data_IF_343196793213
#
_entry.id   IF_343196793213
#
_cell.length_a   1.000
_cell.length_b   1.000
_cell.length_c   1.000
_cell.angle_alpha   90.00
_cell.angle_beta   90.00
_cell.angle_gamma   90.00
#
_symmetry.space_group_name_H-M   'P 1'
#
loop_
_entity.id
_entity.type
_entity.pdbx_description
1 polymer ?
#
# COMPACT_ATOMS: atom_id res chain seq x y z
N UNK A 1 6.36 45.21 2.85
CA UNK A 1 5.64 43.98 1.95
C UNK A 1 5.87 42.34 2.01
N UNK A 2 6.18 41.98 3.01
CA UNK A 2 7.00 40.60 3.21
C UNK A 2 6.09 39.84 2.61
N UNK A 3 7.38 39.37 1.38
CA UNK A 3 6.80 37.97 0.36
C UNK A 3 6.82 36.61 2.12
N UNK A 4 5.40 36.24 2.00
CA UNK A 4 5.55 35.15 2.67
C UNK A 4 5.82 33.75 1.64
N UNK A 5 7.16 33.77 2.26
CA UNK A 5 7.87 32.19 1.71
C UNK A 5 6.97 31.03 1.85
N UNK A 6 5.92 30.70 1.58
CA UNK A 6 5.07 29.19 1.39
C UNK A 6 6.64 28.46 1.74
N UNK A 7 6.72 28.04 2.72
CA UNK A 7 7.31 27.02 2.93
C UNK A 7 6.84 25.82 2.13
N UNK A 8 7.32 24.86 0.68
CA UNK A 8 6.92 24.23 0.51
C UNK A 8 6.70 23.16 1.26
N UNK A 9 5.74 22.24 1.15
CA UNK A 9 5.30 20.78 2.00
C UNK A 9 6.54 20.02 1.16
N UNK A 10 6.82 19.07 2.15
CA UNK A 10 7.65 17.98 1.98
C UNK A 10 7.62 16.96 0.93
N UNK A 11 6.01 16.72 1.52
CA UNK A 11 4.95 16.06 0.34
C UNK A 11 5.19 16.52 -1.36
N UNK A 12 5.46 17.24 -1.66
CA UNK A 12 5.45 18.55 -2.91
C UNK A 12 6.74 18.71 -3.11
N UNK A 13 7.99 18.63 -2.17
CA UNK A 13 9.48 18.19 -2.55
C UNK A 13 9.56 16.76 -3.01
N UNK A 14 9.09 15.66 -2.57
CA UNK A 14 8.78 14.49 -2.80
C UNK A 14 8.71 13.94 -4.66
N UNK A 15 7.52 14.87 -4.49
CA UNK A 15 6.95 14.66 -6.23
C UNK A 15 7.89 15.04 -7.66
N UNK A 16 8.54 15.75 -7.02
CA UNK A 16 9.93 16.55 -7.89
C UNK A 16 11.27 15.44 -7.86
N UNK A 17 11.32 14.74 -7.07
CA UNK A 17 11.84 13.27 -7.11
C UNK A 17 11.30 11.96 -7.51
N UNK A 18 10.02 12.40 -7.74
CA UNK A 18 9.86 11.13 -8.55
C UNK A 18 8.82 10.16 -7.75
N UNK A 19 9.00 10.37 -6.34
CA UNK A 19 7.96 9.92 -5.35
C UNK A 19 6.69 10.35 -5.15
N UNK A 20 5.78 9.95 -4.59
CA UNK A 20 4.20 10.17 -4.66
C UNK A 20 3.92 9.13 -2.85
N UNK A 21 3.64 10.37 -2.13
CA UNK A 21 2.90 10.18 -0.36
C UNK A 21 1.48 9.67 -1.01
N UNK A 22 1.20 8.48 -0.49
CA UNK A 22 -0.09 8.78 0.08
C UNK A 22 -0.62 8.03 1.23
N UNK A 23 -1.89 8.51 1.86
CA UNK A 23 -2.07 7.96 2.90
C UNK A 23 -3.00 6.61 3.36
N UNK A 24 -2.12 6.30 4.77
CA UNK A 24 -2.57 5.17 5.09
C UNK A 24 -3.76 5.34 5.81
N UNK A 25 -4.38 5.88 5.86
CA UNK A 25 -5.79 6.53 6.57
C UNK A 25 -6.97 6.61 5.57
N UNK A 26 -8.35 6.48 6.40
CA UNK A 26 -9.77 7.05 5.98
C UNK A 26 -10.63 7.07 6.81
N UNK A 27 -11.22 8.19 6.89
CA UNK A 27 -12.06 8.60 8.46
C UNK A 27 -13.06 9.37 7.44
N UNK A 28 -14.36 9.00 7.81
CA UNK A 28 -15.33 10.44 7.31
C UNK A 28 -15.40 11.60 7.33
N UNK A 29 -14.80 11.98 8.67
CA UNK A 29 -15.22 13.33 9.14
C UNK A 29 -14.40 14.28 8.49
N UNK A 30 -13.03 13.38 8.10
CA UNK A 30 -11.56 14.32 7.13
C UNK A 30 -12.24 14.54 5.81
N UNK A 31 -13.27 13.69 4.89
CA UNK A 31 -14.03 13.92 4.27
C UNK A 31 -14.81 14.86 4.37
N UNK A 32 -15.59 15.16 5.28
CA UNK A 32 -16.61 16.43 5.16
C UNK A 32 -15.79 17.51 5.88
N UNK A 33 -14.92 17.36 6.69
CA UNK A 33 -14.35 18.38 6.90
C UNK A 33 -13.43 19.68 6.36
N UNK A 34 -13.49 18.65 5.21
CA UNK A 34 -12.28 19.01 4.29
C UNK A 34 -10.94 18.91 4.59
N UNK A 35 -10.69 18.03 5.72
CA UNK A 35 -9.14 17.84 5.99
C UNK A 35 -8.42 17.07 4.73
N UNK A 36 -9.15 16.43 3.79
CA UNK A 36 -8.44 15.33 3.12
C UNK A 36 -8.20 16.43 1.84
N UNK A 37 -8.98 17.16 1.20
CA UNK A 37 -8.89 18.12 0.31
C UNK A 37 -7.77 19.03 0.91
N UNK A 38 -7.54 19.47 2.12
CA UNK A 38 -6.24 20.65 2.48
C UNK A 38 -5.11 19.23 2.09
N UNK A 39 -5.15 18.15 2.78
CA UNK A 39 -4.24 17.50 2.30
C UNK A 39 -3.14 17.33 0.89
N UNK A 40 -4.76 17.06 -0.08
CA UNK A 40 -4.14 16.64 -1.35
C UNK A 40 -3.78 18.12 -2.22
N UNK A 41 -4.06 19.42 -2.09
CA UNK A 41 -3.74 20.85 -2.06
C UNK A 41 -2.07 20.75 -1.36
N UNK A 42 -2.28 20.37 -0.49
CA UNK A 42 -0.78 19.87 0.29
C UNK A 42 0.26 19.04 -0.53
N UNK A 43 -0.03 18.55 -1.55
CA UNK A 43 0.46 17.43 -2.02
C UNK A 43 0.66 16.12 -2.23
N UNK A 44 -0.76 15.26 -1.29
CA UNK A 44 -1.19 13.97 -1.42
C UNK A 44 -1.64 14.04 -2.48
N UNK A 45 -1.27 12.45 -2.74
CA UNK A 45 -1.15 11.77 -4.33
C UNK A 45 -2.19 10.59 -4.29
N UNK A 46 -2.41 9.78 -2.91
CA UNK A 46 -3.66 8.60 -3.15
C UNK A 46 -3.97 8.58 -1.45
N UNK A 47 -4.45 7.18 -1.50
CA UNK A 47 -5.29 6.83 -0.17
C UNK A 47 -5.05 5.19 -0.21
N UNK A 48 -4.65 4.78 0.69
CA UNK A 48 -4.93 3.36 1.06
C UNK A 48 -5.69 3.08 2.39
N UNK A 49 -6.60 2.09 2.39
CA UNK A 49 -7.63 1.97 3.75
C UNK A 49 -6.87 0.14 4.14
N UNK A 50 -8.00 -0.39 4.84
CA UNK A 50 -7.57 -1.83 5.39
C UNK A 50 -8.54 -1.88 6.87
N UNK A 51 -9.09 -3.09 6.87
CA UNK A 51 -9.78 -3.13 7.85
C UNK A 51 -9.68 -2.55 9.26
N UNK A 52 -8.62 -2.66 9.48
CA UNK A 52 -8.04 -1.77 11.00
C UNK A 52 -7.98 -0.45 11.40
N UNK A 53 -7.88 0.10 9.89
CA UNK A 53 -8.45 1.41 9.93
C UNK A 53 -9.95 1.86 10.13
N UNK A 54 -10.89 0.86 9.16
CA UNK A 54 -12.15 1.49 9.72
C UNK A 54 -12.52 0.89 11.00
N UNK A 55 -12.33 -0.27 11.50
CA UNK A 55 -12.25 -0.56 13.13
C UNK A 55 -12.44 0.70 13.71
N UNK A 56 -11.12 1.28 14.00
CA UNK A 56 -10.49 2.51 14.62
C UNK A 56 -11.79 3.39 14.44
N UNK A 57 -12.19 3.89 12.94
CA UNK A 57 -12.81 4.39 12.73
C UNK A 57 -14.47 4.88 12.99
N UNK A 58 -14.80 3.23 13.06
CA UNK A 58 -16.30 3.32 13.47
C UNK A 58 -16.25 2.98 14.80
N UNK A 59 -15.13 2.85 15.29
CA UNK A 59 -15.33 2.42 17.10
C UNK A 59 -15.05 3.59 17.88
N UNK A 60 -14.54 4.28 17.75
CA UNK A 60 -13.75 5.78 18.16
C UNK A 60 -14.52 7.31 17.93
N UNK A 61 -15.78 6.99 16.59
CA UNK A 61 -16.23 8.39 16.12
C UNK A 61 -17.56 8.07 15.81
N UNK A 62 -18.00 9.42 16.12
CA UNK A 62 -19.38 9.30 15.73
C UNK A 62 -19.83 9.43 14.58
N UNK A 63 -18.93 9.72 13.87
CA UNK A 63 -19.14 10.08 11.88
C UNK A 63 -19.81 8.46 11.50
N UNK A 64 -20.29 7.79 12.02
CA UNK A 64 -20.81 6.66 11.49
C UNK A 64 -22.34 6.67 11.58
N UNK A 65 -22.38 6.89 13.17
CA UNK A 65 -23.74 6.31 14.21
C UNK A 65 -24.84 6.75 12.42
N UNK A 66 -25.37 7.87 12.61
CA UNK A 66 -26.53 8.34 11.37
C UNK A 66 -26.43 6.98 10.48
N UNK A 67 -25.39 7.04 9.75
CA UNK A 67 -25.45 5.90 8.78
C UNK A 67 -25.51 4.48 9.19
N UNK A 68 -24.60 3.93 10.32
CA UNK A 68 -25.21 2.50 11.04
C UNK A 68 -26.68 2.50 11.30
N UNK A 69 -27.43 3.25 11.73
CA UNK A 69 -29.06 3.53 12.58
C UNK A 69 -29.59 3.68 10.95
N UNK A 70 -29.96 4.09 10.17
CA UNK A 70 -29.93 3.84 8.69
C UNK A 70 -29.94 2.67 7.87
N UNK A 71 -29.02 1.67 7.83
CA UNK A 71 -28.51 0.73 7.70
C UNK A 71 -29.05 -0.50 8.29
N UNK A 72 -29.18 -0.27 9.44
CA UNK A 72 -29.83 -1.15 10.25
C UNK A 72 -31.23 -1.98 10.53
N UNK A 73 -32.01 -0.79 9.64
CA UNK A 73 -33.21 -1.07 9.34
C UNK A 73 -33.73 -1.51 8.59
N UNK A 74 -32.49 -2.08 7.00
CA UNK A 74 -32.68 -2.70 6.24
C UNK A 74 -32.67 -3.80 5.95
N UNK A 75 -32.25 -4.62 7.34
CA UNK A 75 -32.37 -6.09 7.38
C UNK A 75 -30.69 -6.73 6.80
N UNK A 76 -29.75 -5.90 6.65
CA UNK A 76 -28.40 -6.06 6.18
C UNK A 76 -27.75 -7.13 7.77
N UNK A 77 -26.49 -7.56 6.99
CA UNK A 77 -25.76 -7.99 8.22
C UNK A 77 -24.80 -7.17 8.38
N UNK A 78 -24.13 -7.64 8.90
CA UNK A 78 -23.04 -6.48 9.55
C UNK A 78 -21.76 -6.04 8.95
N UNK A 79 -21.57 -7.15 8.13
CA UNK A 79 -20.92 -7.01 6.87
C UNK A 79 -21.14 -6.65 5.63
N UNK A 80 -22.50 -6.57 5.38
CA UNK A 80 -23.15 -5.54 4.34
C UNK A 80 -23.36 -4.42 4.40
N UNK A 81 -23.11 -3.99 6.16
CA UNK A 81 -23.62 -2.35 6.44
C UNK A 81 -21.73 -2.18 6.43
N UNK A 82 -20.86 -2.84 7.01
CA UNK A 82 -20.12 -2.42 6.91
C UNK A 82 -19.42 -1.85 5.47
N UNK A 83 -19.40 -3.15 4.29
CA UNK A 83 -19.37 -2.53 2.91
C UNK A 83 -20.45 -1.65 2.75
N UNK A 84 -21.44 -1.37 2.34
CA UNK A 84 -22.15 -0.22 1.80
C UNK A 84 -21.49 1.21 2.86
N UNK A 85 -21.01 1.14 3.79
CA UNK A 85 -20.12 2.07 4.23
C UNK A 85 -18.61 2.35 3.69
N UNK A 86 -17.83 1.47 4.10
CA UNK A 86 -16.83 1.46 2.87
C UNK A 86 -16.64 1.53 1.62
N UNK A 87 -17.99 1.49 0.98
CA UNK A 87 -17.98 1.60 -0.63
C UNK A 87 -17.99 3.59 -0.42
N UNK A 88 -19.00 3.72 0.31
CA UNK A 88 -19.50 5.20 0.40
C UNK A 88 -18.20 6.50 0.19
N UNK A 89 -17.41 5.76 1.52
CA UNK A 89 -16.07 6.42 1.80
C UNK A 89 -15.15 6.57 0.82
N UNK A 90 -14.67 5.03 0.55
CA UNK A 90 -13.74 5.11 -0.65
C UNK A 90 -14.67 5.88 -2.14
N UNK A 91 -15.70 5.92 -2.11
CA UNK A 91 -15.87 6.46 -3.58
C UNK A 91 -16.08 8.09 -3.40
N UNK A 92 -16.37 8.48 -1.93
CA UNK A 92 -15.90 9.59 -1.78
C UNK A 92 -14.77 10.36 -2.03
N UNK A 93 -14.20 9.71 -1.10
CA UNK A 93 -12.62 10.01 -1.27
C UNK A 93 -12.15 10.11 -2.53
N UNK A 94 -12.41 8.99 -3.36
CA UNK A 94 -11.97 8.89 -5.04
C UNK A 94 -12.70 10.09 -5.50
N UNK A 95 -13.58 10.56 -5.36
CA UNK A 95 -14.09 11.85 -5.80
C UNK A 95 -13.13 13.07 -5.27
N UNK A 96 -13.07 13.22 -4.74
CA UNK A 96 -11.59 14.36 -3.95
C UNK A 96 -10.49 14.18 -4.56
N UNK A 97 -9.78 12.87 -5.18
CA UNK A 97 -8.51 12.79 -6.06
C UNK A 97 -8.84 12.80 -7.52
N UNK A 98 -10.06 12.88 -7.91
CA UNK A 98 -10.34 12.95 -9.09
C UNK A 98 -9.14 13.71 -10.48
N UNK A 99 -9.31 15.04 -9.88
CA UNK A 99 -8.04 15.76 -10.54
C UNK A 99 -7.30 15.67 -10.09
N UNK A 100 -6.31 15.21 -9.34
CA UNK A 100 -5.07 14.00 -9.48
C UNK A 100 -4.97 13.47 -10.56
N UNK A 101 -5.97 12.94 -10.31
CA UNK A 101 -5.83 11.60 -11.24
C UNK A 101 -6.20 11.56 -12.82
N UNK A 102 -6.93 12.78 -13.05
CA UNK A 102 -7.13 13.09 -14.40
C UNK A 102 -5.84 14.10 -15.20
N UNK A 103 -5.65 14.77 -13.99
CA UNK A 103 -4.04 15.92 -14.69
C UNK A 103 -2.82 15.17 -14.65
N UNK A 104 -2.57 13.16 -13.73
CA UNK A 104 -1.66 12.83 -13.86
C UNK A 104 -1.68 11.59 -14.87
N UNK A 105 -2.69 11.65 -16.04
CA UNK A 105 -3.24 11.36 -16.86
C UNK A 105 -3.51 9.15 -16.29
N UNK A 106 -4.01 9.19 -14.82
CA UNK A 106 -4.12 8.13 -14.33
C UNK A 106 -2.71 7.45 -13.73
N UNK A 107 -1.95 8.58 -13.12
CA UNK A 107 -0.24 8.12 -12.72
C UNK A 107 -0.33 7.63 -11.06
N UNK A 108 -1.62 8.62 -11.16
CA UNK A 108 -1.74 8.90 -9.42
C UNK A 108 -3.45 9.13 -9.12
N UNK A 109 -3.70 9.10 -7.91
CA UNK A 109 -4.87 9.97 -7.47
C UNK A 109 -5.54 8.84 -7.26
N UNK A 110 -5.31 7.23 -6.71
CA UNK A 110 -5.90 6.40 -6.35
C UNK A 110 -6.29 6.37 -4.55
N UNK A 111 -7.45 6.16 -4.56
CA UNK A 111 -7.96 5.42 -3.49
C UNK A 111 -8.25 4.00 -3.20
N UNK A 112 -7.86 2.79 -2.42
CA UNK A 112 -7.89 1.55 -2.25
C UNK A 112 -9.05 1.18 -1.38
N UNK A 113 -9.63 0.15 -1.76
CA UNK A 113 -10.27 -0.69 -0.50
C UNK A 113 -10.12 -2.40 -0.59
N UNK A 114 -10.07 -2.93 -0.12
CA UNK A 114 -9.67 -4.34 0.06
C UNK A 114 -10.72 -5.26 0.45
N UNK A 115 -10.23 -6.53 -0.28
CA UNK A 115 -11.18 -7.34 -0.16
C UNK A 115 -11.06 -8.76 1.15
N UNK A 116 -12.46 -9.21 1.74
CA UNK A 116 -12.68 -9.53 2.95
C UNK A 116 -11.23 -10.29 3.03
N UNK A 117 -10.37 -9.95 4.56
CA UNK A 117 -9.21 -11.17 4.68
C UNK A 117 -9.33 -12.51 4.74
N UNK A 118 -10.49 -12.89 4.96
CA UNK A 118 -10.98 -14.22 4.60
C UNK A 118 -10.75 -14.92 3.18
N UNK A 119 -10.53 -13.88 2.73
CA UNK A 119 -10.42 -14.86 1.13
C UNK A 119 -8.88 -14.71 0.94
N UNK A 120 -7.94 -14.31 1.44
CA UNK A 120 -6.32 -14.18 1.66
C UNK A 120 -6.02 -15.26 1.00
N UNK A 121 -6.63 -16.39 1.04
CA UNK A 121 -6.24 -17.85 0.82
C UNK A 121 -7.42 -18.69 -0.40
N UNK A 122 -8.07 -18.18 -1.01
CA UNK A 122 -9.03 -18.28 -1.65
C UNK A 122 -8.83 -17.33 -3.23
N UNK A 123 -8.34 -18.12 -4.10
CA UNK A 123 -8.23 -17.31 -5.47
C UNK A 123 -9.68 -17.05 -6.05
N UNK A 124 -10.74 -17.82 -5.97
CA UNK A 124 -12.00 -17.07 -6.57
C UNK A 124 -13.08 -16.59 -6.17
N UNK A 125 -12.85 -16.45 -4.35
CA UNK A 125 -13.39 -15.80 -3.62
C UNK A 125 -13.32 -14.19 -3.52
N UNK A 126 -11.39 -14.44 -3.88
CA UNK A 126 -10.66 -12.66 -4.94
C UNK A 126 -11.47 -12.26 -5.43
N UNK A 127 -11.54 -13.19 -6.65
CA UNK A 127 -12.50 -12.57 -8.00
C UNK A 127 -13.45 -12.11 -7.80
N UNK A 128 -14.36 -12.76 -7.21
CA UNK A 128 -15.66 -12.45 -7.19
C UNK A 128 -16.11 -11.00 -6.50
N UNK A 129 -15.04 -11.17 -5.62
CA UNK A 129 -15.57 -10.14 -4.70
C UNK A 129 -14.42 -8.63 -5.13
N UNK A 130 -13.54 -8.91 -5.77
CA UNK A 130 -12.68 -7.75 -6.49
C UNK A 130 -13.54 -7.30 -7.76
N UNK A 131 -14.14 -7.88 -8.06
CA UNK A 131 -15.07 -7.22 -9.33
C UNK A 131 -16.53 -6.78 -8.99
N UNK A 132 -17.09 -7.35 -7.85
CA UNK A 132 -17.94 -6.90 -7.08
C UNK A 132 -17.87 -5.35 -6.49
N UNK A 133 -16.84 -5.43 -6.12
CA UNK A 133 -16.42 -3.86 -5.30
C UNK A 133 -16.05 -3.01 -6.48
N UNK A 134 -15.39 -3.44 -7.67
CA UNK A 134 -15.17 -2.54 -8.60
C UNK A 134 -16.13 -1.98 -9.24
N UNK A 135 -17.33 -2.45 -9.05
CA UNK A 135 -18.48 -2.05 -10.06
C UNK A 135 -19.18 -1.07 -8.67
N UNK A 136 -19.03 -1.82 -7.48
CA UNK A 136 -19.70 -1.17 -6.20
C UNK A 136 -19.10 0.07 -5.87
N UNK A 137 -18.14 0.82 -6.37
CA UNK A 137 -17.30 1.80 -6.23
C UNK A 137 -17.45 2.51 -7.24
N UNK A 138 -17.66 1.96 -8.69
CA UNK A 138 -18.02 2.37 -10.10
C UNK A 138 -17.05 4.05 -9.91
N UNK A 139 -15.66 3.93 -9.40
CA UNK A 139 -14.88 5.35 -9.84
C UNK A 139 -13.24 4.68 -10.74
N UNK A 140 -13.08 5.40 -11.65
CA UNK A 140 -11.93 4.87 -12.29
C UNK A 140 -10.04 4.60 -11.90
N UNK A 141 -9.95 5.72 -10.80
CA UNK A 141 -9.23 5.67 -9.81
C UNK A 141 -9.62 5.12 -8.27
N UNK A 142 -10.27 3.95 -8.08
CA UNK A 142 -10.02 3.36 -7.18
C UNK A 142 -9.02 2.11 -7.39
N UNK A 143 -8.56 1.47 -6.71
CA UNK A 143 -7.52 0.09 -6.60
C UNK A 143 -8.28 -1.25 -5.60
N UNK A 144 -8.83 -1.85 -6.01
CA UNK A 144 -9.30 -2.95 -5.08
C UNK A 144 -7.19 -3.95 -4.71
N UNK A 145 -7.86 -3.96 -3.63
CA UNK A 145 -6.39 -4.22 -2.45
C UNK A 145 -7.12 -6.01 -2.49
N UNK A 146 -5.72 -6.61 -2.72
CA UNK A 146 -5.78 -8.49 -2.71
C UNK A 146 -3.81 -8.65 -2.26
N UNK A 147 -4.63 -9.55 -1.27
CA UNK A 147 -3.11 -10.45 -1.07
C UNK A 147 -2.15 -10.78 -1.46
N UNK A 148 -0.83 -10.52 -1.69
CA UNK A 148 0.06 -11.40 -2.35
C UNK A 148 0.54 -12.52 -2.43
N UNK A 149 -0.63 -13.32 -1.64
CA UNK A 149 -0.12 -14.48 -1.11
C UNK A 149 0.02 -15.55 -2.93
N UNK A 150 0.38 -16.82 -2.36
CA UNK A 150 0.28 -17.59 -3.56
C UNK A 150 -0.89 -17.79 -4.18
N UNK A 151 -2.34 -17.82 -3.41
CA UNK A 151 -3.43 -18.37 -3.80
C UNK A 151 -4.33 -16.62 -4.41
N UNK A 152 -3.22 -15.86 -4.50
CA UNK A 152 -4.10 -14.05 -4.58
C UNK A 152 -3.03 -14.28 -5.81
N UNK A 153 -1.96 -14.70 -6.22
CA UNK A 153 -1.38 -14.03 -7.52
C UNK A 153 -2.47 -14.95 -9.01
N UNK A 154 -2.83 -15.57 -9.46
CA UNK A 154 -3.83 -16.77 -9.96
C UNK A 154 -4.81 -15.29 -9.95
N UNK A 155 -5.34 -14.65 -8.91
CA UNK A 155 -6.47 -13.67 -8.68
C UNK A 155 -6.22 -12.22 -9.74
N UNK A 156 -5.17 -12.01 -8.92
CA UNK A 156 -4.42 -10.77 -9.26
C UNK A 156 -4.44 -10.25 -10.89
N UNK A 157 -3.73 -11.22 -11.26
CA UNK A 157 -3.51 -11.88 -12.75
C UNK A 157 -4.67 -11.15 -13.64
N UNK A 158 -5.93 -12.48 -13.22
CA UNK A 158 -7.09 -12.29 -13.34
C UNK A 158 -8.02 -11.12 -13.40
N UNK A 159 -8.08 -10.41 -12.25
CA UNK A 159 -8.42 -9.02 -12.28
C UNK A 159 -7.58 -7.69 -13.03
N UNK A 160 -6.47 -8.21 -13.29
CA UNK A 160 -6.07 -7.07 -14.08
C UNK A 160 -6.12 -7.14 -15.40
N UNK A 161 -6.25 -8.59 -15.93
CA UNK A 161 -6.78 -8.80 -17.51
C UNK A 161 -8.15 -8.57 -17.34
N UNK A 162 -8.87 -8.51 -16.56
CA UNK A 162 -10.05 -8.29 -16.59
C UNK A 162 -10.02 -6.34 -16.54
N UNK A 163 -9.11 -5.99 -16.77
CA UNK A 163 -9.23 -4.27 -16.21
C UNK A 163 -9.44 -3.08 -15.04
N UNK A 164 -9.80 -4.36 -14.20
CA UNK A 164 -9.64 -3.80 -12.49
C UNK A 164 -8.23 -3.26 -12.39
N UNK A 165 -7.88 -2.32 -11.87
CA UNK A 165 -6.82 -1.57 -11.11
C UNK A 165 -6.88 -2.60 -9.25
N UNK A 166 -5.31 -2.86 -9.20
CA UNK A 166 -5.06 -3.79 -8.40
C UNK A 166 -3.88 -3.19 -7.51
N UNK A 167 -4.44 -2.93 -5.44
CA UNK A 167 -3.12 -3.11 -4.87
C UNK A 167 -2.69 -3.79 -4.36
N UNK A 168 -1.87 -4.37 -4.61
CA UNK A 168 -1.60 -5.98 -4.20
C UNK A 168 -0.85 -5.53 -2.65
N UNK A 169 -1.32 -6.63 -1.87
CA UNK A 169 -0.70 -6.61 -0.50
C UNK A 169 -0.13 -7.46 0.44
N UNK A 170 0.61 -7.02 1.68
CA UNK A 170 1.26 -8.39 2.55
C UNK A 170 1.84 -9.22 1.42
N UNK A 171 3.12 -7.79 0.78
CA UNK A 171 4.45 -8.43 0.04
C UNK A 171 5.65 -8.08 0.87
N UNK A 172 6.46 -9.08 1.44
CA UNK A 172 7.34 -9.16 2.57
C UNK A 172 8.56 -9.85 1.97
N UNK A 173 8.66 -10.21 0.74
CA UNK A 173 10.02 -10.76 -0.17
C UNK A 173 10.14 -10.48 -1.51
N UNK A 174 11.52 -10.26 -1.97
CA UNK A 174 11.99 -9.77 -3.20
C UNK A 174 11.26 -10.89 -4.12
N UNK A 175 10.87 -11.99 -3.88
CA UNK A 175 10.29 -12.97 -4.26
C UNK A 175 8.84 -12.95 -4.52
N UNK A 176 8.34 -12.74 -3.78
CA UNK A 176 7.12 -12.23 -3.49
C UNK A 176 6.34 -10.99 -4.75
N UNK A 177 7.60 -10.39 -4.53
CA UNK A 177 7.13 -8.93 -5.40
C UNK A 177 7.50 -9.34 -7.14
N UNK A 178 8.15 -10.60 -7.65
CA UNK A 178 8.67 -10.73 -8.53
C UNK A 178 7.51 -11.76 -9.24
N UNK A 179 6.71 -12.88 -8.46
CA UNK A 179 5.47 -13.01 -8.87
C UNK A 179 4.24 -11.77 -9.37
N UNK A 180 4.19 -11.29 -8.64
CA UNK A 180 2.73 -10.31 -8.93
C UNK A 180 3.44 -9.41 -9.89
N UNK A 181 4.50 -8.65 -9.87
CA UNK A 181 5.17 -8.21 -11.37
C UNK A 181 5.07 -9.05 -12.36
N UNK A 182 5.21 -10.05 -12.54
CA UNK A 182 5.04 -11.14 -13.22
C UNK A 182 3.33 -11.08 -13.77
N UNK A 183 2.83 -11.30 -12.88
CA UNK A 183 1.00 -11.43 -13.02
C UNK A 183 0.63 -9.99 -13.74
N UNK A 184 1.17 -8.62 -13.28
CA UNK A 184 1.08 -7.44 -14.45
C UNK A 184 0.88 -7.55 -15.58
N UNK A 185 2.71 -8.04 -15.66
CA UNK A 185 3.34 -8.05 -17.27
C UNK A 185 2.03 -8.77 -18.09
N UNK A 186 1.74 -10.46 -17.62
CA UNK A 186 1.23 -10.94 -18.13
C UNK A 186 -0.53 -11.23 -18.67
N UNK A 187 -0.92 -9.88 -17.34
CA UNK A 187 -2.19 -9.14 -17.74
C UNK A 187 -2.29 -8.59 -18.91
N UNK A 188 -1.23 -7.68 -18.76
CA UNK A 188 -1.52 -6.50 -19.97
C UNK A 188 -0.97 -7.43 -21.24
N UNK A 189 -0.34 -7.97 -21.20
CA UNK A 189 0.00 -9.07 -22.60
C UNK A 189 -1.31 -9.39 -23.05
N UNK A 190 -2.24 -10.33 -21.97
CA UNK A 190 -3.39 -11.07 -22.01
C UNK A 190 -4.39 -9.91 -23.21
N UNK A 191 -4.61 -8.50 -22.20
CA UNK A 191 -5.26 -7.57 -22.51
C UNK A 191 -5.07 -7.30 -24.62
N UNK A 192 -3.73 -7.26 -24.54
CA UNK A 192 -3.76 -6.68 -26.23
C UNK A 192 -3.75 -7.51 -27.10
N UNK A 193 -3.82 -8.99 -26.49
CA UNK A 193 -3.78 -10.35 -27.39
C UNK A 193 -5.24 -9.98 -27.55
N UNK A 194 -6.42 -9.59 -26.31
CA UNK A 194 -7.66 -9.61 -27.65
C UNK A 194 -7.86 -8.33 -28.10
N UNK A 195 -6.88 -7.20 -27.98
CA UNK A 195 -7.30 -5.77 -29.05
C UNK A 195 -7.64 -4.59 -27.27
N UNK A 196 -7.66 -5.23 -26.32
CA UNK A 196 -8.25 -4.20 -25.36
C UNK A 196 -7.20 -3.07 -24.57
N UNK A 197 -7.73 -1.81 -24.42
CA UNK A 197 -6.65 -0.78 -24.43
C UNK A 197 -6.03 -1.29 -22.01
N UNK A 198 -4.64 -0.72 -22.44
CA UNK A 198 -3.98 -1.21 -21.26
C UNK A 198 -3.56 -0.13 -20.59
N UNK A 199 -3.59 1.40 -21.37
CA UNK A 199 -3.06 2.68 -20.65
C UNK A 199 -3.89 2.88 -19.55
N UNK A 200 -4.78 2.45 -18.66
CA UNK A 200 -5.61 2.90 -17.89
C UNK A 200 -5.83 1.61 -16.96
N UNK A 201 -5.26 0.62 -17.00
CA UNK A 201 -4.80 -0.36 -16.01
C UNK A 201 -3.70 -0.15 -15.12
N UNK A 202 -3.92 0.25 -14.47
CA UNK A 202 -2.77 0.29 -12.89
C UNK A 202 -2.85 -0.32 -11.62
N UNK A 203 -1.51 -0.57 -11.47
CA UNK A 203 -1.13 -1.42 -10.38
C UNK A 203 -0.09 -1.10 -9.43
N UNK A 204 -0.33 -1.17 -8.17
CA UNK A 204 0.40 -1.17 -6.94
C UNK A 204 1.40 -1.92 -5.95
N UNK A 205 2.39 -2.31 -5.58
CA UNK A 205 3.08 -3.51 -5.11
C UNK A 205 3.02 -3.15 -3.89
N UNK A 206 2.59 -3.36 -2.61
CA UNK A 206 2.59 -2.96 -0.91
C UNK A 206 3.93 -3.64 -0.18
N UNK A 207 4.49 -3.22 -0.69
CA UNK A 207 6.12 -3.57 0.13
C UNK A 207 6.17 -3.78 1.47
N UNK A 208 6.19 -4.24 2.61
CA UNK A 208 5.72 -4.08 3.73
C UNK A 208 7.62 -3.59 4.25
N UNK A 209 7.44 -2.80 5.56
CA UNK A 209 8.96 -2.39 5.75
C UNK A 209 9.14 -2.64 7.21
N UNK A 210 8.53 -1.66 8.06
CA UNK A 210 8.83 -1.61 9.23
C UNK A 210 8.67 -3.36 10.19
N UNK A 211 7.63 -3.76 9.58
CA UNK A 211 7.44 -5.28 10.22
C UNK A 211 8.31 -6.32 9.65
N UNK A 212 9.09 -6.37 8.46
CA UNK A 212 10.22 -7.04 8.33
C UNK A 212 11.70 -6.94 9.56
N UNK A 213 11.71 -5.22 9.66
CA UNK A 213 12.82 -5.10 10.99
C UNK A 213 12.39 -5.49 11.96
N UNK A 214 10.72 -5.31 12.72
CA UNK A 214 10.44 -5.75 13.62
C UNK A 214 10.80 -7.08 14.07
N UNK A 215 10.61 -8.37 12.76
CA UNK A 215 10.69 -9.61 13.52
C UNK A 215 12.16 -10.08 12.84
N UNK A 216 12.96 -9.35 12.16
CA UNK A 216 14.38 -9.96 12.38
C UNK A 216 15.41 -9.33 13.64
N UNK A 217 14.67 -8.07 13.80
CA UNK A 217 15.29 -7.14 15.45
C UNK A 217 14.90 -8.28 16.78
N UNK A 218 14.04 -9.14 16.47
CA UNK A 218 13.67 -9.89 17.58
C UNK A 218 13.92 -11.20 17.59
N UNK A 219 15.04 -11.74 16.33
CA UNK A 219 15.63 -13.07 15.88
C UNK A 219 16.72 -12.30 16.65
N UNK A 220 17.27 -10.98 15.73
CA UNK A 220 19.08 -10.91 15.88
C UNK A 220 19.35 -10.28 17.44
N UNK A 221 17.98 -10.17 18.40
CA UNK A 221 18.17 -9.83 19.95
C UNK A 221 18.55 -11.01 20.48
N UNK A 222 18.15 -11.96 20.19
CA UNK A 222 18.67 -13.48 20.38
C UNK A 222 20.32 -13.81 20.23
N UNK A 223 20.82 -13.38 19.60
CA UNK A 223 22.32 -13.67 19.01
C UNK A 223 23.19 -12.60 19.95
N UNK A 224 23.98 -13.19 20.54
CA UNK A 224 25.27 -12.15 21.40
C UNK A 224 26.20 -12.39 20.25
N UNK A 225 26.14 -11.38 19.04
CA UNK A 225 27.12 -11.35 18.72
C UNK A 225 27.07 -9.58 18.02
N UNK A 226 28.41 -8.67 18.29
CA UNK A 226 28.47 -7.47 17.26
C UNK A 226 27.64 -7.21 15.76
N UNK A 227 27.78 -8.01 15.79
CA UNK A 227 27.23 -8.09 13.95
C UNK A 227 25.72 -7.92 14.25
N UNK A 228 24.59 -8.48 14.96
CA UNK A 228 23.90 -8.44 14.95
C UNK A 228 23.00 -7.22 15.22
N UNK A 229 24.07 -6.47 16.39
CA UNK A 229 23.30 -4.90 16.54
C UNK A 229 23.81 -4.39 15.49
N UNK A 230 24.58 -4.06 14.48
CA UNK A 230 24.84 -3.56 13.75
C UNK A 230 23.90 -3.29 12.43
N UNK A 231 23.10 -5.04 12.44
CA UNK A 231 22.19 -5.26 11.56
C UNK A 231 20.20 -4.78 11.53
N UNK A 232 20.45 -4.48 13.08
CA UNK A 232 19.26 -4.08 13.40
C UNK A 232 18.93 -2.64 12.88
N UNK A 233 17.51 -2.82 12.75
CA UNK A 233 16.58 -1.35 12.02
C UNK A 233 17.21 -1.57 10.32
N UNK A 234 18.11 -2.40 9.75
CA UNK A 234 18.51 -1.96 8.11
C UNK A 234 17.99 -3.26 7.44
N UNK A 235 17.54 -4.09 7.57
CA UNK A 235 17.24 -5.35 6.69
C UNK A 235 15.96 -4.99 6.27
N UNK A 236 14.39 -4.43 7.05
CA UNK A 236 14.07 -3.51 6.10
C UNK A 236 13.88 -2.95 5.04
N UNK A 237 15.03 -2.09 4.92
CA UNK A 237 15.26 -0.76 4.38
C UNK A 237 16.49 -1.90 2.88
N UNK A 238 17.13 -2.91 3.39
CA UNK A 238 17.65 -3.57 2.62
C UNK A 238 16.85 -4.42 1.58
N UNK A 239 15.67 -4.87 2.14
CA UNK A 239 14.98 -6.00 1.44
C UNK A 239 13.94 -5.11 0.00
N UNK A 240 13.59 -3.68 0.45
CA UNK A 240 12.91 -2.79 0.11
C UNK A 240 13.92 -2.51 -1.03
N UNK A 241 15.31 -1.93 -1.16
CA UNK A 241 16.23 -1.70 -1.98
C UNK A 241 16.67 -2.35 -2.88
N UNK A 242 16.58 -3.63 -2.58
CA UNK A 242 16.78 -5.23 -3.18
C UNK A 242 15.39 -5.09 -4.29
N UNK A 243 14.09 -4.90 -3.63
CA UNK A 243 12.43 -5.02 -4.52
C UNK A 243 12.84 -4.52 -5.84
N UNK A 244 13.19 -2.77 -5.54
CA UNK A 244 13.75 -1.38 -6.07
C UNK A 244 14.66 -1.93 -7.54
N UNK A 245 15.81 -2.85 -7.35
CA UNK A 245 16.13 -3.02 -7.88
C UNK A 245 16.08 -3.81 -8.40
N UNK A 246 15.31 -4.69 -8.32
CA UNK A 246 14.62 -5.40 -9.40
C UNK A 246 12.94 -4.82 -10.76
N UNK A 247 12.18 -3.58 -9.52
CA UNK A 247 11.76 -2.97 -10.69
C UNK A 247 12.19 -2.09 -11.77
N UNK A 248 13.37 -1.58 -11.44
CA UNK A 248 14.43 -1.12 -12.39
C UNK A 248 14.75 -2.30 -13.05
N UNK A 249 15.35 -3.29 -13.32
CA UNK A 249 15.65 -4.63 -14.20
C UNK A 249 14.23 -4.45 -15.16
N UNK A 250 13.09 -4.95 -14.41
CA UNK A 250 11.78 -5.29 -15.48
C UNK A 250 11.58 -3.77 -16.03
N UNK A 251 11.24 -2.62 -15.89
CA UNK A 251 11.64 -1.46 -16.29
C UNK A 251 12.45 -0.86 -17.58
N UNK A 252 13.38 -1.60 -17.42
CA UNK A 252 14.90 -1.97 -18.37
C UNK A 252 14.53 -2.52 -19.17
N UNK A 253 13.59 -3.73 -18.80
CA UNK A 253 13.59 -4.79 -20.11
C UNK A 253 12.54 -4.16 -21.50
N UNK A 254 12.92 -5.24 -22.72
CA UNK A 254 12.51 -5.61 -23.92
C UNK A 254 11.34 -5.62 -23.81
N UNK A 255 10.80 -6.28 -22.83
CA UNK A 255 9.47 -6.68 -22.50
C UNK A 255 8.33 -5.54 -21.85
N UNK A 256 9.02 -5.11 -21.07
CA UNK A 256 8.42 -3.98 -20.50
C UNK A 256 8.35 -2.59 -21.63
N UNK A 257 9.73 -2.68 -22.37
CA UNK A 257 9.10 -1.36 -23.69
C UNK A 257 8.15 -1.63 -24.45
N UNK A 258 8.11 -2.77 -24.77
CA UNK A 258 6.86 -3.22 -25.97
C UNK A 258 5.65 -2.75 -24.87
N UNK A 259 5.33 -2.88 -23.89
CA UNK A 259 3.97 -2.63 -23.44
C UNK A 259 4.15 -1.16 -22.70
N UNK A 260 5.38 -0.29 -22.81
CA UNK A 260 5.17 1.05 -22.47
C UNK A 260 5.04 1.73 -23.78
N UNK A 261 5.10 1.61 -25.12
CA UNK A 261 4.88 1.93 -26.50
C UNK A 261 3.58 1.71 -26.32
N UNK A 262 2.81 0.66 -26.18
CA UNK A 262 1.53 0.71 -25.96
C UNK A 262 0.69 1.53 -24.98
N UNK A 263 1.52 2.39 -24.54
CA UNK A 263 0.57 2.84 -23.22
C UNK A 263 0.75 2.34 -21.61
N UNK A 264 1.36 1.09 -21.48
CA UNK A 264 1.07 0.46 -19.91
C UNK A 264 2.16 1.87 -19.26
N UNK A 265 1.04 1.24 -18.18
CA UNK A 265 1.84 2.31 -16.77
C UNK A 265 2.93 1.06 -15.60
N UNK A 266 3.73 1.64 -15.18
CA UNK A 266 4.57 0.97 -14.24
C UNK A 266 3.59 0.69 -13.04
N UNK A 267 4.00 -0.85 -12.78
CA UNK A 267 3.61 -0.75 -11.19
C UNK A 267 4.48 -0.80 -10.38
N UNK A 268 3.90 0.63 -9.85
CA UNK A 268 4.81 0.97 -8.71
C UNK A 268 5.05 0.15 -7.61
N UNK A 269 6.21 0.32 -6.88
CA UNK A 269 6.88 -0.26 -5.50
C UNK A 269 5.76 0.66 -5.29
N UNK A 270 5.37 0.39 -3.54
CA UNK A 270 4.42 0.91 -2.39
C UNK A 270 5.02 0.74 -1.29
N UNK A 271 5.57 1.62 -1.14
CA UNK A 271 6.46 1.44 0.86
C UNK A 271 4.97 1.06 1.70
N UNK A 272 5.11 0.48 2.69
CA UNK A 272 3.96 -0.06 3.29
C UNK A 272 4.68 0.13 4.42
N UNK A 273 3.48 -0.14 5.88
CA UNK A 273 4.22 -0.07 6.85
C UNK A 273 5.43 0.84 6.93
N UNK A 274 5.21 2.03 7.17
CA UNK A 274 6.42 2.71 6.94
C UNK A 274 6.45 3.95 8.49
N UNK A 275 5.46 3.68 9.18
CA UNK A 275 5.59 3.98 10.51
C UNK A 275 6.66 2.94 11.85
N UNK A 276 7.58 4.09 12.32
CA UNK A 276 8.71 3.35 12.97
C UNK A 276 7.99 2.82 14.24
N UNK A 277 8.48 1.55 14.58
CA UNK A 277 7.77 0.70 15.92
C UNK A 277 8.66 1.18 16.97
N UNK A 278 9.94 0.85 16.78
CA UNK A 278 11.32 0.58 17.80
C UNK A 278 11.55 1.89 18.18
N UNK A 279 11.17 2.43 19.36
CA UNK A 279 11.64 4.28 19.93
C UNK A 279 13.22 4.38 19.86
N UNK A 280 13.96 3.38 19.58
CA UNK A 280 15.43 3.72 19.29
C UNK A 280 15.87 3.80 18.04
N UNK A 281 14.93 4.13 16.82
CA UNK A 281 15.38 4.59 15.68
C UNK A 281 14.42 5.94 15.43
N UNK A 282 14.89 6.64 14.32
CA UNK A 282 14.37 8.09 13.93
C UNK A 282 12.61 7.48 13.51
N UNK A 283 12.00 8.54 14.25
CA UNK A 283 10.36 8.14 13.82
C UNK A 283 10.01 8.24 12.40
N UNK A 284 10.92 8.79 11.44
CA UNK A 284 10.98 8.92 10.36
C UNK A 284 11.52 8.26 9.34
N UNK A 285 12.28 6.96 9.64
CA UNK A 285 13.44 6.07 9.39
C UNK A 285 13.32 5.67 7.92
N UNK A 286 11.94 5.09 7.63
CA UNK A 286 11.89 4.55 6.31
C UNK A 286 11.16 5.11 5.16
N UNK A 287 10.67 6.34 5.77
CA UNK A 287 10.65 7.20 5.09
C UNK A 287 11.85 7.80 4.02
N UNK A 288 12.57 8.60 4.98
CA UNK A 288 13.65 9.18 4.78
C UNK A 288 15.09 7.49 3.91
N UNK A 289 14.95 6.84 4.32
CA UNK A 289 15.71 5.79 3.71
C UNK A 289 15.03 5.26 2.53
N UNK A 290 14.09 5.47 2.06
CA UNK A 290 13.34 5.26 0.77
C UNK A 290 12.89 5.73 -0.49
N UNK A 291 13.52 6.85 -0.54
CA UNK A 291 12.90 7.97 -1.41
C UNK A 291 13.46 7.72 -2.97
N UNK A 292 12.85 7.29 -3.93
CA UNK A 292 13.25 7.40 -5.02
C UNK A 292 11.96 7.16 -6.13
N UNK A 293 12.62 7.89 -7.63
CA UNK A 293 11.70 7.78 -8.62
C UNK A 293 10.66 6.76 -9.37
N UNK A 294 9.41 6.95 -9.23
CA UNK A 294 8.54 5.51 -9.87
C UNK A 294 8.24 5.37 -8.33
N UNK A 295 7.94 5.45 -7.23
CA UNK A 295 7.89 4.68 -6.22
C UNK A 295 6.53 5.54 -5.56
N UNK A 296 6.13 4.58 -4.62
CA UNK A 296 5.24 5.92 -3.53
C UNK A 296 5.24 5.27 -1.87
N UNK A 297 4.95 5.86 -0.78
CA UNK A 297 5.17 5.82 0.52
C UNK A 297 3.49 5.85 0.77
N UNK A 298 2.89 5.11 1.76
CA UNK A 298 1.95 5.46 1.89
C UNK A 298 1.99 5.55 3.67
N UNK A 299 1.45 6.31 4.00
CA UNK A 299 2.25 6.47 5.53
C UNK A 299 0.76 6.83 6.61
N UNK A 300 0.83 6.48 7.81
CA UNK A 300 -0.02 7.15 8.80
C UNK A 300 0.24 8.63 9.13
N UNK A 301 -1.44 9.22 9.53
CA UNK A 301 -1.16 10.44 10.08
C UNK A 301 -0.28 10.80 10.68
N UNK A 302 0.34 10.54 12.02
CA UNK A 302 1.41 10.75 12.83
C UNK A 302 2.49 11.26 12.15
N UNK A 303 3.26 9.86 11.23
CA UNK A 303 4.27 9.66 10.30
C UNK A 303 4.47 10.40 9.75
N UNK A 304 3.38 10.95 8.74
CA UNK A 304 3.18 12.05 7.91
C UNK A 304 3.36 13.22 8.21
N UNK A 305 3.13 13.68 9.68
CA UNK A 305 3.16 15.13 9.95
C UNK A 305 4.47 15.09 11.05
N UNK A 306 5.26 13.90 11.30
CA UNK A 306 6.20 14.02 11.89
C UNK A 306 7.70 14.24 10.47
N UNK A 307 7.68 13.31 9.11
CA UNK A 307 7.94 13.49 8.30
C UNK A 307 8.02 15.42 7.85
N UNK A 308 6.86 15.62 7.70
CA UNK A 308 6.65 17.16 7.35
C UNK A 308 7.13 18.49 8.10
N UNK A 309 7.47 17.63 9.54
CA UNK A 309 8.25 18.60 10.48
C UNK A 309 9.89 18.71 10.27
N UNK A 310 9.84 17.30 10.04
CA UNK A 310 11.55 17.11 10.40
C UNK A 310 12.11 16.13 9.68
N UNK A 311 11.71 15.17 8.16
CA UNK A 311 12.27 14.71 7.37
C UNK A 311 12.90 15.42 6.39
N UNK A 312 14.04 14.17 5.91
CA UNK A 312 15.12 14.51 5.35
C UNK A 312 14.51 14.47 3.53
N UNK A 313 14.50 15.00 2.49
CA UNK A 313 14.26 14.90 1.02
C UNK A 313 15.80 14.42 0.79
N UNK A 314 15.88 13.52 -0.05
CA UNK A 314 16.78 13.85 -0.79
C UNK A 314 16.59 11.94 -1.05
N UNK A 315 17.69 12.11 -2.88
CA UNK A 315 17.52 10.13 -3.47
C UNK A 315 18.07 9.27 -2.47
N UNK A 316 17.75 8.41 -1.66
CA UNK A 316 18.17 7.74 -0.93
C UNK A 316 17.56 5.99 -1.47
N UNK A 317 17.11 5.74 -2.55
CA UNK A 317 16.98 4.32 -2.61
C UNK A 317 17.74 3.80 -3.74
N UNK A 318 18.00 4.11 -5.00
CA UNK A 318 18.79 4.34 -5.73
C UNK A 318 20.15 3.49 -5.63
N UNK A 319 21.00 2.77 -6.09
CA UNK A 319 22.36 3.14 -6.05
C UNK A 319 22.79 2.00 -4.69
N UNK A 320 21.99 1.40 -3.91
CA UNK A 320 22.30 0.62 -2.62
C UNK A 320 22.40 -0.87 -2.95
N UNK A 321 21.85 -1.70 -3.62
CA UNK A 321 22.07 -2.73 -4.39
C UNK A 321 22.76 -3.69 -3.50
N UNK A 322 24.30 -3.48 -3.94
CA UNK A 322 25.32 -3.87 -3.14
C UNK A 322 25.16 -4.02 -1.52
N UNK A 323 25.09 -3.13 -1.28
CA UNK A 323 25.23 -2.97 0.24
C UNK A 323 24.17 -3.85 0.68
N UNK A 324 22.75 -3.83 0.27
CA UNK A 324 21.60 -4.24 0.27
C UNK A 324 21.81 -6.16 0.73
N UNK A 325 22.52 -6.08 -0.54
CA UNK A 325 22.69 -7.56 -0.42
C UNK A 325 23.56 -8.30 0.26
N UNK A 326 25.14 -7.63 0.68
CA UNK A 326 25.95 -7.59 1.76
C UNK A 326 25.27 -7.65 2.89
N UNK A 327 23.86 -7.17 3.37
CA UNK A 327 23.49 -7.18 4.55
C UNK A 327 22.63 -8.22 4.85
N UNK A 328 21.85 -8.78 3.66
CA UNK A 328 21.30 -10.11 3.70
C UNK A 328 21.97 -11.29 3.91
N UNK A 329 23.25 -10.88 3.19
CA UNK A 329 23.91 -12.32 3.16
C UNK A 329 24.74 -12.12 4.87
N UNK A 330 25.13 -11.29 5.19
CA UNK A 330 25.41 -10.89 6.56
C UNK A 330 24.45 -11.84 7.20
N UNK A 331 23.46 -11.38 7.29
CA UNK A 331 22.09 -11.82 8.33
C UNK A 331 21.93 -13.31 8.09
N UNK A 332 22.19 -13.84 6.94
CA UNK A 332 21.93 -15.14 6.10
C UNK A 332 23.42 -16.35 7.50
N UNK A 333 24.25 -15.31 7.26
CA UNK A 333 25.88 -16.05 8.47
C UNK A 333 25.50 -15.73 9.73
N UNK A 334 24.44 -14.98 10.00
CA UNK A 334 24.07 -15.14 11.43
C UNK A 334 23.30 -16.42 12.14
N UNK A 335 22.78 -16.76 10.79
CA UNK A 335 21.51 -17.98 11.42
C UNK A 335 20.07 -17.22 10.96
N UNK A 336 20.13 -16.41 10.61
CA UNK A 336 18.22 -16.12 10.57
C UNK A 336 18.27 -16.66 9.07
N UNK A 337 16.78 -17.26 9.03
CA UNK A 337 16.75 -17.69 8.08
C UNK A 337 15.43 -16.47 7.43
N UNK A 338 15.56 -16.17 6.48
CA UNK A 338 15.07 -14.55 5.85
C UNK A 338 13.79 -15.72 5.29
N UNK A 339 13.17 -16.26 4.67
CA UNK A 339 12.06 -16.83 3.85
C UNK A 339 11.66 -17.36 5.00
N UNK A 340 11.69 -18.24 6.18
CA UNK A 340 11.28 -18.26 7.27
C UNK A 340 10.64 -17.24 8.26
N UNK A 341 11.27 -16.10 8.02
CA UNK A 341 10.96 -14.59 8.53
C UNK A 341 9.56 -14.04 7.62
N UNK A 342 9.65 -13.98 6.25
CA UNK A 342 8.50 -13.21 5.43
C UNK A 342 7.49 -14.49 5.51
N UNK A 343 7.52 -15.73 5.77
CA UNK A 343 6.13 -16.97 5.80
C UNK A 343 5.91 -16.07 6.84
N UNK A 344 6.11 -16.15 8.46
CA UNK A 344 5.89 -15.76 9.39
C UNK A 344 4.85 -14.22 9.47
N UNK A 345 5.86 -13.49 8.37
CA UNK A 345 5.02 -12.09 8.49
C UNK A 345 4.03 -12.38 7.54
N UNK A 346 3.63 -12.71 6.75
CA UNK A 346 2.28 -13.67 6.19
C UNK A 346 1.84 -13.90 6.49
N UNK A 347 1.61 -14.96 7.27
CA UNK A 347 0.94 -15.31 8.10
C UNK A 347 -0.30 -14.34 9.48
N UNK A 348 0.81 -14.01 9.88
CA UNK A 348 0.44 -12.73 11.17
C UNK A 348 -0.49 -11.70 10.37
N UNK A 349 0.33 -11.12 9.35
CA UNK A 349 -0.34 -10.35 8.19
C UNK A 349 -1.89 -10.52 8.20
N UNK A 350 -2.15 -12.01 7.37
CA UNK A 350 -3.42 -12.32 7.42
C UNK A 350 -4.11 -12.19 8.72
N UNK A 351 -3.69 -12.99 9.61
CA UNK A 351 -4.49 -13.06 11.05
C UNK A 351 -4.79 -12.04 11.96
N UNK A 352 -3.91 -10.72 11.61
CA UNK A 352 -4.25 -9.63 11.93
C UNK A 352 -5.36 -9.03 11.40
N UNK A 353 -5.50 -8.96 10.08
CA UNK A 353 -6.31 -8.35 9.20
C UNK A 353 -7.95 -8.71 9.73
N UNK A 354 -7.33 -9.98 9.90
CA UNK A 354 -9.08 -11.27 10.07
C UNK A 354 -9.29 -11.11 11.52
N UNK A 355 -8.73 -10.57 12.24
CA UNK A 355 -9.39 -10.00 13.61
C UNK A 355 -9.55 -8.47 13.92
N UNK A 356 -9.13 -7.57 12.85
CA UNK A 356 -9.51 -6.23 12.62
C UNK A 356 -10.52 -6.67 11.77
N UNK A 357 -10.96 -7.25 11.38
CA UNK A 357 -12.78 -7.64 10.17
C UNK A 357 -13.54 -7.88 11.50
N UNK A 358 -13.13 -9.25 12.28
CA UNK A 358 -14.22 -9.59 13.43
C UNK A 358 -14.06 -8.48 14.25
N UNK A 359 -13.60 -7.35 14.99
CA UNK A 359 -13.79 -6.71 16.14
C UNK A 359 -14.11 -5.54 15.30
N UNK A 360 -13.97 -5.42 14.00
CA UNK A 360 -15.11 -4.22 13.20
C UNK A 360 -16.95 -4.74 12.96
N UNK A 361 -16.99 -5.86 12.49
CA UNK A 361 -18.22 -6.54 12.46
C UNK A 361 -18.90 -6.33 13.70
N UNK A 362 -18.37 -6.79 14.71
CA UNK A 362 -18.80 -6.85 15.84
C UNK A 362 -18.81 -5.18 16.41
N UNK A 363 -17.98 -4.77 16.70
CA UNK A 363 -18.69 -2.57 16.78
C UNK A 363 -19.56 -2.18 16.00
N UNK A 364 -19.66 -2.63 14.68
CA UNK A 364 -20.75 -2.44 13.69
C UNK A 364 -22.58 -3.17 14.37
N UNK A 365 -22.38 -4.56 14.98
CA UNK A 365 -23.69 -4.96 15.80
C UNK A 365 -23.37 -4.12 17.14
N UNK A 366 -22.84 -3.85 17.82
CA UNK A 366 -23.38 -2.69 19.20
C UNK A 366 -23.78 -1.33 18.46
N UNK A 367 -23.23 -0.83 17.16
CA UNK A 367 -23.86 0.17 17.29
C UNK A 367 -25.17 0.54 16.34
N UNK A 368 -25.88 -1.01 15.95
CA UNK A 368 -27.01 -0.83 15.08
C UNK A 368 -28.31 -1.00 16.04
#
# INVERSE_FOLDING_TARGET
MATLTHTRSRMAALLELGQSIWLDYLRRGMIRSGELAGLIDAGLRGMTSNPTIFEQGIAEDDDYDEALAHLATSGRTDAEIFEAVAVADVRSAADLFRPVYDQSNGGDGFVSIEVSPALARDTRGSIAEAERLWRAVDRPNVMIKIPGTAEGWPAIEQCLAAGININITLLFSVQHYLKVAEAYLAALEARLARGEPIHRVASVASFFVSRVDTEVDARLGKINEPEAKELSGTIGIANARLAYAEFERIRSSDRWRRLAEKGAKVQRPLWASTGTKNPAYSDVLYLDALIGRDTINTVPPDTLRKFDDHGTVAPTLAGHEADARARMERLARLGVDFDDVTGVLEDEGIEKFEKSYAALLAAIGRKR
#
